data_IF_142791850351
#
_entry.id   IF_142791850351
#
_cell.length_a   1.000
_cell.length_b   1.000
_cell.length_c   1.000
_cell.angle_alpha   90.00
_cell.angle_beta   90.00
_cell.angle_gamma   90.00
#
_symmetry.space_group_name_H-M   'P 1'
#
loop_
_entity.id
_entity.type
_entity.pdbx_description
1 polymer ?
#
# COMPACT_ATOMS: atom_id res chain seq x y z
N UNK A 1 -11.41 7.47 -6.13
CA UNK A 1 -10.93 6.51 -5.65
C UNK A 1 -9.93 6.20 -6.99
N UNK A 2 -8.83 6.28 -6.48
CA UNK A 2 -7.18 6.08 -7.74
C UNK A 2 -7.00 4.21 -7.11
N UNK A 3 -6.26 3.54 -7.87
CA UNK A 3 -5.78 2.41 -7.65
C UNK A 3 -4.25 2.47 -7.73
N UNK A 4 -3.44 1.63 -7.10
CA UNK A 4 -2.43 2.15 -7.07
C UNK A 4 -1.44 0.43 -6.96
N UNK A 5 -0.96 -0.16 -8.04
CA UNK A 5 -0.29 -0.81 -7.79
C UNK A 5 1.19 -1.40 -7.17
N UNK A 6 0.94 -1.87 -6.56
CA UNK A 6 2.75 -2.01 -5.66
C UNK A 6 3.43 -3.14 -5.65
N UNK A 7 4.71 -3.31 -6.33
CA UNK A 7 5.43 -4.11 -6.77
C UNK A 7 6.87 -4.53 -6.12
N UNK A 8 7.15 -5.42 -5.01
CA UNK A 8 7.95 -5.44 -4.19
C UNK A 8 8.73 -6.83 -4.55
N UNK A 9 10.13 -7.13 -4.01
CA UNK A 9 10.69 -7.90 -3.83
C UNK A 9 9.98 -9.07 -3.65
N UNK A 10 9.23 -9.17 -2.27
CA UNK A 10 8.65 -10.05 -1.41
C UNK A 10 6.91 -9.50 -1.19
N UNK A 11 6.43 -10.40 -0.53
CA UNK A 11 4.54 -10.29 -0.05
C UNK A 11 4.86 -9.62 0.96
N UNK A 12 5.43 -9.60 2.00
CA UNK A 12 5.21 -8.63 3.57
C UNK A 12 5.64 -7.44 3.08
N UNK A 13 7.02 -6.83 2.02
CA UNK A 13 7.26 -5.44 2.05
C UNK A 13 5.80 -4.94 0.95
N UNK A 14 5.49 -5.87 0.17
CA UNK A 14 4.29 -5.27 -1.09
C UNK A 14 3.34 -4.50 0.38
N UNK A 15 2.69 -5.91 1.11
CA UNK A 15 1.64 -5.86 1.71
C UNK A 15 2.12 -4.07 2.71
N UNK A 16 2.74 -4.36 3.58
CA UNK A 16 3.28 -2.98 3.86
C UNK A 16 3.24 -1.96 3.38
N UNK A 17 3.59 -1.68 2.84
CA UNK A 17 3.44 -0.18 1.59
C UNK A 17 2.15 -0.03 1.20
N UNK A 18 1.46 -1.38 0.71
CA UNK A 18 0.30 -1.12 0.51
C UNK A 18 -1.30 -0.48 1.78
N UNK A 19 -0.81 -1.03 2.92
CA UNK A 19 -1.29 -0.44 3.78
C UNK A 19 -0.83 0.89 4.22
N UNK A 20 0.29 1.23 4.24
CA UNK A 20 1.04 2.71 4.33
C UNK A 20 -0.03 3.40 3.55
N UNK A 21 0.15 3.17 2.16
CA UNK A 21 -0.16 3.93 1.40
C UNK A 21 -1.92 3.98 1.39
N UNK A 22 -2.69 2.99 1.95
CA UNK A 22 -4.23 2.74 2.22
C UNK A 22 -4.30 3.68 3.29
N UNK A 23 -3.61 4.09 4.71
CA UNK A 23 -3.47 4.52 5.64
C UNK A 23 -3.64 5.84 5.45
N UNK A 24 -3.19 6.61 4.29
CA UNK A 24 -3.32 8.09 3.92
C UNK A 24 -4.77 8.95 3.60
N UNK A 25 -5.26 7.75 3.29
CA UNK A 25 -6.74 8.29 2.75
C UNK A 25 -7.89 6.79 3.39
N UNK A 26 -9.18 7.13 2.93
CA UNK A 26 -10.33 6.57 3.20
C UNK A 26 -9.98 5.10 2.07
N UNK A 27 -9.48 3.74 2.61
CA UNK A 27 -9.12 2.75 2.02
C UNK A 27 -10.09 1.69 2.17
N UNK A 28 -10.33 0.59 1.59
CA UNK A 28 -10.73 -0.53 2.31
C UNK A 28 -9.62 -1.92 2.62
N UNK A 29 -8.15 -1.29 2.30
CA UNK A 29 -7.32 -2.08 2.93
C UNK A 29 -6.53 -2.99 1.30
N UNK A 30 -5.40 -3.12 1.46
CA UNK A 30 -4.59 -3.69 0.74
C UNK A 30 -5.57 -4.88 -0.05
N UNK A 31 -5.57 -5.27 -1.42
CA UNK A 31 -6.06 -6.77 -2.36
C UNK A 31 -4.91 -7.62 -1.47
N UNK A 32 -5.33 -8.90 -1.98
CA UNK A 32 -5.05 -10.01 -1.79
C UNK A 32 -3.16 -9.88 -2.78
N UNK A 33 -1.92 -10.34 -2.72
CA UNK A 33 -0.76 -10.09 -3.47
C UNK A 33 -1.00 -11.19 -4.84
N UNK A 34 -0.59 -10.46 -5.56
CA UNK A 34 -0.17 -11.83 -7.53
C UNK A 34 1.10 -11.45 -8.32
N UNK A 35 1.55 -12.69 -8.69
CA UNK A 35 2.38 -12.40 -9.12
C UNK A 35 2.17 -12.69 -10.70
N UNK A 36 2.94 -11.60 -11.74
CA UNK A 36 2.79 -11.46 -12.70
C UNK A 36 4.35 -12.70 -13.62
N UNK A 37 3.85 -13.48 -14.19
CA UNK A 37 5.11 -14.41 -15.23
C UNK A 37 5.43 -13.45 -15.36
N UNK A 38 7.08 -14.01 -15.51
CA UNK A 38 8.06 -13.08 -16.09
C UNK A 38 8.22 -11.18 -15.93
N UNK A 39 7.97 -11.10 -14.27
CA UNK A 39 8.38 -10.18 -13.71
C UNK A 39 8.57 -10.42 -12.49
N UNK A 40 9.88 -10.13 -11.95
CA UNK A 40 10.34 -10.16 -10.91
C UNK A 40 9.31 -9.57 -9.60
N UNK A 41 9.30 -10.05 -8.39
CA UNK A 41 8.67 -9.86 -7.41
C UNK A 41 6.99 -10.43 -6.89
N UNK A 42 6.15 -9.41 -6.30
CA UNK A 42 5.02 -10.10 -5.92
C UNK A 42 4.25 -8.54 -5.44
N UNK A 43 2.84 -8.36 -6.57
CA UNK A 43 2.37 -6.82 -6.39
C UNK A 43 1.09 -7.28 -5.96
N UNK A 44 1.07 -5.73 -5.55
CA UNK A 44 -0.49 -6.02 -4.47
C UNK A 44 -0.88 -4.80 -4.73
N UNK A 45 -2.23 -3.99 -4.63
CA UNK A 45 -3.22 -3.04 -5.11
C UNK A 45 -3.83 -2.36 -3.41
N UNK A 46 -3.22 -1.14 -3.85
CA UNK A 46 -3.70 -0.14 -2.62
C UNK A 46 -4.40 0.76 -3.31
N UNK A 47 -5.98 1.15 -2.57
CA UNK A 47 -6.86 2.09 -2.82
C UNK A 47 -6.85 3.16 -2.36
N UNK A 48 -7.28 4.68 -2.60
CA UNK A 48 -6.84 5.74 -2.01
C UNK A 48 -8.32 6.50 -3.08
N UNK A 49 -8.94 7.12 -1.84
CA UNK A 49 -9.84 8.13 -2.30
C UNK A 49 -9.50 9.44 -1.97
N UNK A 50 -9.34 9.97 -2.77
CA UNK A 50 -8.59 11.55 -2.93
C UNK A 50 -9.29 12.59 -2.84
N UNK A 51 -10.67 11.94 -2.91
CA UNK A 51 -12.08 13.04 -3.16
C UNK A 51 -12.03 13.68 -1.53
N UNK A 52 -11.42 12.58 -0.55
CA UNK A 52 -11.32 13.43 0.98
C UNK A 52 -9.58 13.90 0.90
N UNK A 53 -9.96 14.53 2.11
CA UNK A 53 -8.24 14.92 2.36
C UNK A 53 -7.85 13.81 2.89
N UNK A 54 -6.22 13.82 3.07
CA UNK A 54 -5.67 12.47 3.58
C UNK A 54 -6.16 12.68 5.43
N UNK A 55 -6.25 11.26 5.62
CA UNK A 55 -6.10 10.96 7.45
C UNK A 55 -4.51 11.64 8.10
N UNK A 56 -4.78 12.36 8.67
CA UNK A 56 -3.70 13.33 9.49
C UNK A 56 -3.16 11.92 10.33
N UNK A 57 -1.49 11.97 9.43
CA UNK A 57 -0.89 10.61 9.67
C UNK A 57 -0.30 10.71 11.24
N UNK A 58 -1.02 9.81 11.76
CA UNK A 58 -0.23 9.80 13.37
C UNK A 58 1.14 9.55 13.18
N UNK A 59 2.25 10.39 13.33
CA UNK A 59 3.69 10.86 13.58
C UNK A 59 4.23 9.32 13.23
N UNK A 60 4.71 9.17 12.03
CA UNK A 60 5.41 8.02 11.91
C UNK A 60 7.19 8.67 12.46
N UNK A 61 7.37 7.83 13.42
CA UNK A 61 8.81 7.87 13.75
C UNK A 61 9.42 6.82 13.71
N UNK A 62 10.76 6.76 12.54
CA UNK A 62 11.24 5.11 12.42
C UNK A 62 12.37 5.39 13.38
N UNK A 63 12.74 6.24 14.48
CA UNK A 63 13.35 6.14 15.07
C UNK A 63 13.15 5.10 16.40
N UNK A 64 12.22 4.78 17.13
CA UNK A 64 12.15 3.36 17.79
C UNK A 64 12.12 2.56 18.08
N UNK A 65 12.98 2.01 17.68
CA UNK A 65 13.69 0.66 18.35
C UNK A 65 14.16 0.55 19.74
#
# INVERSE_FOLDING_TARGET
MVVIDVTAADEETARQAAVELGGLWLSSGPSAPWRTPGQPGVTVRAYADLRRAPLASGSFDPGAA
#
